data_IF_388540563897
#
_entry.id   IF_388540563897
#
_cell.length_a   1.000
_cell.length_b   1.000
_cell.length_c   1.000
_cell.angle_alpha   90.00
_cell.angle_beta   90.00
_cell.angle_gamma   90.00
#
_symmetry.space_group_name_H-M   'P 1'
#
loop_
_entity.id
_entity.type
_entity.pdbx_description
1 polymer ?
#
# COMPACT_ATOMS: atom_id res chain seq x y z
N UNK A 1 1.55 33.75 11.65
CA UNK A 1 1.25 32.92 10.63
C UNK A 1 -0.47 33.22 10.27
N UNK A 2 -0.55 33.13 9.52
CA UNK A 2 -1.94 33.25 8.63
C UNK A 2 -2.81 32.29 8.64
N UNK A 3 -4.27 32.06 8.98
CA UNK A 3 -5.16 31.04 9.14
C UNK A 3 -5.10 30.82 7.89
N UNK A 4 -4.76 30.83 6.76
CA UNK A 4 -4.72 29.96 5.25
C UNK A 4 -3.15 29.35 5.84
N UNK A 5 -1.78 29.84 6.39
CA UNK A 5 -0.79 29.14 6.48
C UNK A 5 -1.26 27.98 7.39
N UNK A 6 -1.67 28.69 8.81
CA UNK A 6 -2.04 27.73 9.74
C UNK A 6 -3.00 26.33 9.05
N UNK A 7 -3.98 26.45 8.55
CA UNK A 7 -4.39 25.42 7.68
C UNK A 7 -3.92 24.55 6.61
N UNK A 8 -3.01 25.15 6.10
CA UNK A 8 -2.16 24.50 5.08
C UNK A 8 -1.07 23.76 5.77
N UNK A 9 -0.26 24.13 6.85
CA UNK A 9 0.56 23.12 7.78
C UNK A 9 -0.25 22.20 8.38
N UNK A 10 -1.81 22.04 8.45
CA UNK A 10 -2.33 20.46 9.24
C UNK A 10 -2.85 20.03 7.91
N UNK A 11 -3.15 20.89 6.86
CA UNK A 11 -2.69 19.72 5.83
C UNK A 11 -1.93 18.97 4.84
N UNK A 12 -0.54 19.93 5.48
CA UNK A 12 0.53 19.00 4.77
C UNK A 12 1.17 18.01 6.22
N UNK A 13 0.64 18.49 7.17
CA UNK A 13 0.92 17.67 8.17
C UNK A 13 -0.28 16.19 8.15
N UNK A 14 -1.19 16.26 7.43
CA UNK A 14 -2.18 15.37 7.05
C UNK A 14 -1.50 14.62 5.65
N UNK A 15 -1.19 15.30 4.49
CA UNK A 15 -0.58 14.52 3.59
C UNK A 15 0.58 13.17 4.01
N UNK A 16 1.10 14.40 5.02
CA UNK A 16 2.53 13.54 5.58
C UNK A 16 2.75 12.13 6.29
N UNK A 17 1.84 12.44 7.17
CA UNK A 17 1.11 11.20 7.64
C UNK A 17 1.78 11.43 9.73
N UNK A 18 1.73 12.44 10.23
CA UNK A 18 1.77 12.47 11.07
C UNK A 18 0.77 11.95 12.23
N UNK A 19 1.12 11.21 13.32
CA UNK A 19 0.49 10.52 14.16
C UNK A 19 -0.75 10.83 14.82
N UNK A 20 -0.78 11.90 14.61
CA UNK A 20 -2.49 12.40 14.77
C UNK A 20 -3.08 13.38 14.37
N UNK A 21 -3.40 12.13 12.96
CA UNK A 21 -4.20 12.45 11.70
C UNK A 21 -5.75 13.04 12.23
N UNK A 22 -6.27 12.65 13.14
CA UNK A 22 -7.22 13.14 13.93
C UNK A 22 -7.62 14.35 14.44
N UNK A 23 -6.69 14.77 15.27
CA UNK A 23 -6.91 15.94 15.68
C UNK A 23 -5.96 16.99 15.07
N UNK A 24 -5.56 16.81 14.04
CA UNK A 24 -5.45 17.66 12.84
C UNK A 24 -6.47 17.59 12.28
N UNK A 25 -7.53 17.01 11.62
CA UNK A 25 -8.66 16.93 10.86
C UNK A 25 -9.52 17.86 11.47
N UNK A 26 -9.71 17.70 12.98
CA UNK A 26 -10.23 18.31 13.78
C UNK A 26 -9.91 19.74 13.76
N UNK A 27 -8.65 20.24 14.06
CA UNK A 27 -8.43 21.75 13.94
C UNK A 27 -8.30 21.93 12.85
N UNK A 28 -8.30 21.60 11.70
CA UNK A 28 -8.54 22.52 10.07
C UNK A 28 -9.68 22.39 9.89
N UNK A 29 -10.67 21.90 10.43
CA UNK A 29 -12.48 22.03 10.48
C UNK A 29 -12.71 23.10 11.30
N UNK A 30 -12.19 23.42 12.47
CA UNK A 30 -12.10 24.34 13.07
C UNK A 30 -11.63 25.65 12.37
N UNK A 31 -10.23 25.65 11.63
CA UNK A 31 -9.51 26.69 11.13
C UNK A 31 -10.75 27.13 9.97
N UNK A 32 -11.05 26.46 8.89
CA UNK A 32 -11.90 26.68 7.98
C UNK A 32 -13.09 27.16 8.34
N UNK A 33 -13.72 26.70 8.86
CA UNK A 33 -15.01 27.52 9.74
C UNK A 33 -14.83 28.98 10.39
N UNK A 34 -13.44 29.53 10.64
CA UNK A 34 -13.43 30.29 11.59
C UNK A 34 -12.59 31.72 10.32
N UNK A 35 -12.80 31.55 8.54
CA UNK A 35 -12.05 31.95 7.55
C UNK A 35 -13.09 32.96 7.06
N UNK A 36 -12.79 34.23 6.42
CA UNK A 36 -13.75 35.11 5.76
C UNK A 36 -13.16 34.76 4.97
N UNK A 37 -14.02 35.17 3.47
CA UNK A 37 -14.70 34.65 2.20
C UNK A 37 -12.94 34.78 1.57
N UNK A 38 -12.34 35.51 1.59
CA UNK A 38 -10.77 36.03 1.13
C UNK A 38 -10.26 35.28 1.03
N UNK A 39 -9.76 34.57 3.17
CA UNK A 39 -8.75 33.83 3.22
C UNK A 39 -9.54 32.47 2.99
N UNK A 40 -10.99 32.04 2.94
CA UNK A 40 -10.79 30.69 2.26
C UNK A 40 -10.90 30.83 0.51
N UNK A 41 -10.69 31.21 0.09
CA UNK A 41 -10.15 31.32 -1.56
C UNK A 41 -8.79 31.18 -1.29
N UNK A 42 -8.09 31.85 -0.80
CA UNK A 42 -6.39 31.69 -0.89
C UNK A 42 -6.67 30.37 -0.26
N UNK A 43 -6.61 29.65 0.65
CA UNK A 43 -6.57 28.25 1.10
C UNK A 43 -7.06 27.48 -0.27
N UNK A 44 -8.39 27.40 -0.89
CA UNK A 44 -8.56 26.63 -1.69
C UNK A 44 -7.39 26.60 -3.16
N UNK A 45 -6.85 28.22 -3.29
CA UNK A 45 -5.85 27.82 -4.53
C UNK A 45 -4.47 27.62 -4.00
N UNK A 46 -4.07 27.56 -2.94
CA UNK A 46 -2.90 26.93 -2.10
C UNK A 46 -3.25 25.56 -2.60
N UNK A 47 -4.32 24.86 -1.63
CA UNK A 47 -4.57 23.49 -1.64
C UNK A 47 -4.30 22.78 -3.17
N UNK A 48 -4.91 23.97 -4.20
CA UNK A 48 -4.85 23.02 -5.56
C UNK A 48 -3.42 23.00 -6.43
N UNK A 49 -2.88 24.18 -5.62
CA UNK A 49 -1.24 23.95 -6.27
C UNK A 49 -0.65 22.90 -5.36
N UNK A 50 -0.74 22.22 -4.13
CA UNK A 50 -0.10 21.03 -3.37
C UNK A 50 -0.69 20.07 -4.22
N UNK A 51 -2.28 19.97 -4.62
CA UNK A 51 -2.45 18.75 -4.94
C UNK A 51 -1.98 18.73 -6.65
N UNK A 52 -1.34 19.14 -7.28
CA UNK A 52 -0.96 19.52 -8.23
C UNK A 52 0.79 19.13 -8.05
N UNK A 53 1.17 19.48 -7.34
CA UNK A 53 3.06 19.04 -6.79
C UNK A 53 2.65 17.68 -6.34
N UNK A 54 1.74 17.59 -5.36
CA UNK A 54 2.05 15.57 -5.19
C UNK A 54 1.53 14.76 -5.68
N UNK A 55 1.43 15.20 -7.15
CA UNK A 55 1.05 13.76 -8.07
C UNK A 55 -0.13 13.17 -6.90
N UNK A 56 -1.12 13.33 -6.41
CA UNK A 56 -2.43 12.92 -6.11
C UNK A 56 -3.74 12.68 -7.61
N UNK A 57 -4.07 11.21 -7.60
CA UNK A 57 -4.84 10.79 -8.90
C UNK A 57 -5.62 11.82 -8.70
N UNK A 58 -5.42 12.64 -10.35
CA UNK A 58 -5.99 14.15 -11.04
C UNK A 58 -7.20 14.12 -11.41
N UNK A 59 -7.86 13.15 -11.28
CA UNK A 59 -9.61 13.17 -12.31
C UNK A 59 -10.49 13.91 -10.90
N UNK A 60 -10.53 13.24 -9.91
CA UNK A 60 -11.34 13.52 -8.59
C UNK A 60 -11.36 15.07 -7.97
N UNK A 61 -10.41 14.91 -7.61
CA UNK A 61 -9.56 16.39 -7.34
C UNK A 61 -9.82 17.89 -8.14
N UNK A 62 -8.85 17.35 -9.00
CA UNK A 62 -9.53 18.66 -10.04
C UNK A 62 -10.84 18.70 -10.36
N UNK A 63 -11.61 17.80 -10.47
CA UNK A 63 -13.21 18.15 -10.61
C UNK A 63 -13.76 18.66 -9.55
N UNK A 64 -13.60 18.57 -8.16
CA UNK A 64 -14.12 18.71 -7.14
C UNK A 64 -13.00 20.34 -6.75
N UNK A 65 -12.33 20.54 -7.22
CA UNK A 65 -11.39 22.12 -7.50
C UNK A 65 -12.00 23.13 -8.56
N UNK A 66 -12.59 22.26 -9.64
CA UNK A 66 -13.44 23.43 -10.10
C UNK A 66 -14.40 23.74 -10.07
N UNK A 67 -15.58 22.55 -9.62
CA UNK A 67 -16.93 22.79 -8.98
C UNK A 67 -16.16 23.56 -7.48
N UNK A 68 -15.72 23.72 -7.23
CA UNK A 68 -15.33 24.85 -5.99
C UNK A 68 -14.81 26.60 -6.81
N UNK A 69 -14.06 26.19 -7.45
CA UNK A 69 -13.57 27.60 -8.28
C UNK A 69 -15.07 27.88 -8.66
N UNK A 70 -15.85 27.63 -9.52
CA UNK A 70 -16.94 27.83 -10.44
C UNK A 70 -18.36 28.50 -8.90
N UNK A 71 -17.94 28.05 -7.70
CA UNK A 71 -18.80 28.64 -6.53
C UNK A 71 -18.59 30.26 -6.67
N UNK A 72 -19.20 31.39 -6.95
CA UNK A 72 -19.57 32.48 -6.29
C UNK A 72 -20.04 32.59 -5.23
N UNK A 73 -18.66 33.14 -4.23
CA UNK A 73 -18.24 32.71 -2.55
C UNK A 73 -19.23 34.72 -2.20
N UNK A 74 -20.26 34.82 -2.56
CA UNK A 74 -20.49 36.26 -1.78
C UNK A 74 -21.46 35.96 -0.94
N UNK A 75 -22.06 35.00 -0.31
CA UNK A 75 -22.67 34.74 0.49
C UNK A 75 -22.66 34.01 1.47
N UNK A 76 -23.39 33.89 2.48
CA UNK A 76 -22.43 32.90 3.53
C UNK A 76 -23.16 31.31 3.69
N UNK A 77 -24.70 31.04 2.44
CA UNK A 77 -24.62 30.39 1.75
C UNK A 77 -23.55 29.62 1.49
N UNK A 78 -23.26 30.72 -0.04
CA UNK A 78 -22.06 29.94 -0.64
C UNK A 78 -20.97 29.50 -0.12
N UNK A 79 -20.91 30.22 1.32
CA UNK A 79 -19.24 29.74 2.31
C UNK A 79 -19.89 28.36 2.49
N UNK A 80 -21.04 28.12 3.32
CA UNK A 80 -21.07 26.92 3.99
C UNK A 80 -21.38 25.56 2.91
N UNK A 81 -21.46 26.16 1.81
CA UNK A 81 -21.37 25.08 0.88
C UNK A 81 -19.77 24.64 0.14
N UNK A 82 -19.15 25.98 0.03
CA UNK A 82 -17.46 25.48 -0.26
C UNK A 82 -16.89 24.85 0.85
N UNK A 83 -17.11 24.99 2.45
CA UNK A 83 -16.65 24.64 3.36
C UNK A 83 -17.20 22.67 3.66
N UNK A 84 -18.21 22.66 2.90
CA UNK A 84 -18.62 21.31 2.96
C UNK A 84 -18.10 20.65 1.57
N UNK A 85 -18.02 21.07 0.66
CA UNK A 85 -17.38 20.27 -0.69
C UNK A 85 -15.73 20.24 -0.50
N UNK A 86 -15.29 21.51 0.61
CA UNK A 86 -13.70 21.11 0.98
C UNK A 86 -13.75 19.91 1.99
N UNK A 87 -14.25 19.64 3.42
CA UNK A 87 -14.60 18.81 4.20
C UNK A 87 -14.69 17.30 3.00
N UNK A 88 -16.03 17.28 2.01
CA UNK A 88 -15.62 16.20 0.87
C UNK A 88 -14.78 15.80 0.64
N UNK A 89 -13.66 16.79 0.12
CA UNK A 89 -12.46 16.96 -0.27
C UNK A 89 -11.50 16.11 0.54
N UNK A 90 -11.36 16.81 1.50
CA UNK A 90 -10.50 16.13 3.05
C UNK A 90 -10.28 14.84 3.08
N UNK A 91 -11.68 14.41 2.79
CA UNK A 91 -12.35 12.77 3.47
C UNK A 91 -11.70 12.10 2.15
N UNK A 92 -11.99 12.58 0.88
CA UNK A 92 -11.79 11.96 -0.40
C UNK A 92 -9.99 11.83 -0.58
N UNK A 93 -9.45 12.89 -0.09
CA UNK A 93 -7.83 12.62 -0.33
C UNK A 93 -7.44 11.58 0.83
N UNK A 94 -7.79 11.45 1.91
CA UNK A 94 -7.52 10.51 3.39
C UNK A 94 -7.82 9.11 2.79
N UNK A 95 -9.29 9.00 2.24
CA UNK A 95 -9.46 7.71 2.13
C UNK A 95 -8.89 7.16 0.60
N UNK A 96 -8.02 7.92 -0.09
CA UNK A 96 -7.20 8.11 -1.16
C UNK A 96 -6.24 7.50 -1.37
N UNK A 97 -5.33 8.44 0.07
CA UNK A 97 -4.00 7.76 0.98
C UNK A 97 -3.95 6.97 1.43
N UNK A 98 -5.09 6.20 2.33
CA UNK A 98 -5.56 4.84 2.82
C UNK A 98 -5.48 4.05 1.53
N UNK A 99 -5.98 4.15 0.87
CA UNK A 99 -6.12 3.38 -0.21
C UNK A 99 -5.12 2.69 -1.06
N UNK A 100 -3.56 3.75 -0.88
CA UNK A 100 -2.55 3.12 -1.75
C UNK A 100 -1.37 2.82 -0.64
N UNK A 101 -1.40 3.91 0.15
CA UNK A 101 -0.36 3.03 1.90
C UNK A 101 -0.75 1.14 1.81
N UNK A 102 -2.33 1.10 1.92
CA UNK A 102 -2.78 -0.28 1.50
C UNK A 102 -2.26 -1.53 0.74
N UNK A 103 -2.11 -1.04 -0.32
CA UNK A 103 -1.42 -1.54 -1.91
C UNK A 103 -0.12 -1.76 -1.96
N UNK A 104 1.01 -0.59 -1.02
CA UNK A 104 2.05 -1.04 -1.06
C UNK A 104 2.10 -1.84 0.09
N UNK A 105 1.79 -1.45 1.39
CA UNK A 105 2.33 -2.76 1.78
C UNK A 105 1.66 -4.20 1.69
N UNK A 106 0.61 -4.82 1.26
CA UNK A 106 0.23 -5.89 0.33
C UNK A 106 1.42 -6.54 -0.92
N UNK A 107 2.16 -5.42 -1.59
CA UNK A 107 3.32 -5.79 -2.25
C UNK A 107 4.31 -5.92 -1.37
N UNK A 108 4.59 -5.32 -0.22
CA UNK A 108 5.79 -5.69 0.90
C UNK A 108 5.44 -7.68 0.99
N UNK A 109 4.20 -7.77 0.91
CA UNK A 109 3.73 -9.55 1.40
C UNK A 109 4.24 -10.05 0.31
N UNK A 110 3.89 -9.61 -1.07
CA UNK A 110 4.19 -10.47 -2.19
C UNK A 110 5.99 -10.61 -2.37
N UNK A 111 6.76 -9.45 -1.64
CA UNK A 111 7.72 -9.20 -1.95
C UNK A 111 8.74 -10.84 -0.67
N UNK A 112 7.77 -10.83 0.45
CA UNK A 112 8.62 -11.93 0.89
C UNK A 112 7.99 -13.49 0.39
N UNK A 113 7.23 -13.71 -0.68
CA UNK A 113 7.33 -15.18 -1.53
C UNK A 113 8.13 -15.37 -2.13
N UNK A 114 8.66 -14.05 -3.01
CA UNK A 114 9.60 -13.80 -4.13
C UNK A 114 10.74 -14.47 -3.82
N UNK A 115 11.06 -13.40 -2.55
CA UNK A 115 12.38 -13.81 -1.52
C UNK A 115 12.60 -15.14 -1.12
N UNK A 116 11.75 -16.04 -0.31
CA UNK A 116 11.14 -17.39 0.25
C UNK A 116 11.71 -17.89 -0.88
N UNK A 117 11.12 -17.91 -2.40
CA UNK A 117 11.10 -19.10 -3.39
C UNK A 117 12.56 -19.00 -3.99
N UNK A 118 12.88 -17.19 -4.16
CA UNK A 118 14.40 -17.30 -4.97
C UNK A 118 15.36 -17.86 -4.05
N UNK A 119 15.51 -17.82 -2.61
CA UNK A 119 16.45 -18.09 -1.60
C UNK A 119 16.12 -19.86 -2.02
N UNK A 120 14.89 -20.61 -1.66
CA UNK A 120 14.70 -22.07 -1.85
C UNK A 120 15.79 -22.38 -2.95
N UNK A 121 14.94 -22.00 -4.15
CA UNK A 121 15.56 -22.72 -5.34
C UNK A 121 16.69 -22.81 -5.93
N UNK A 122 17.51 -21.29 -5.67
CA UNK A 122 18.76 -20.94 -5.42
C UNK A 122 19.83 -21.79 -4.50
N UNK A 123 19.02 -21.89 -3.21
CA UNK A 123 19.74 -22.45 -1.91
C UNK A 123 21.13 -23.02 -2.23
N UNK A 124 22.67 -22.24 -1.40
CA UNK A 124 23.67 -22.83 -1.75
C UNK A 124 24.37 -22.06 -2.62
N UNK A 125 23.91 -21.39 -3.55
CA UNK A 125 24.56 -20.02 -4.35
C UNK A 125 25.11 -19.07 -3.53
N UNK A 126 25.90 -18.70 -3.72
CA UNK A 126 26.70 -17.10 -3.04
C UNK A 126 26.46 -16.11 -3.33
N UNK A 127 25.18 -16.10 -3.85
CA UNK A 127 24.42 -14.26 -3.97
C UNK A 127 23.62 -14.59 -5.23
N UNK A 128 22.21 -15.45 -5.07
CA UNK A 128 21.30 -15.14 -5.96
C UNK A 128 20.39 -13.63 -5.71
N UNK A 129 20.49 -13.39 -6.97
CA UNK A 129 19.73 -11.84 -6.94
C UNK A 129 18.31 -12.11 -6.89
N UNK A 130 17.74 -11.56 -5.63
CA UNK A 130 16.08 -11.79 -5.88
C UNK A 130 15.09 -11.66 -6.91
N UNK A 131 14.37 -12.46 -7.19
CA UNK A 131 13.60 -12.41 -8.23
C UNK A 131 11.89 -12.74 -8.18
N UNK A 132 11.30 -12.27 -8.92
CA UNK A 132 10.00 -12.90 -8.59
C UNK A 132 9.26 -14.02 -9.47
N UNK A 133 8.58 -14.51 -8.59
CA UNK A 133 7.82 -15.88 -8.94
C UNK A 133 8.00 -15.84 -10.37
N UNK A 134 7.22 -15.11 -11.05
CA UNK A 134 7.07 -15.23 -12.60
C UNK A 134 8.21 -15.16 -13.34
N UNK A 135 9.79 -14.53 -12.73
CA UNK A 135 11.00 -14.50 -13.50
C UNK A 135 11.26 -16.04 -12.85
N UNK A 136 10.97 -17.00 -11.81
CA UNK A 136 11.71 -18.11 -11.99
C UNK A 136 10.65 -19.39 -12.53
N UNK A 137 9.39 -18.78 -12.62
CA UNK A 137 8.57 -19.56 -13.45
C UNK A 137 9.17 -19.87 -15.12
N UNK A 138 9.25 -18.62 -15.75
CA UNK A 138 9.78 -18.09 -17.04
C UNK A 138 10.99 -19.02 -17.29
N UNK A 139 12.43 -18.87 -16.05
CA UNK A 139 13.50 -19.59 -16.12
C UNK A 139 13.13 -21.51 -15.84
N UNK A 140 12.07 -22.01 -15.44
CA UNK A 140 11.94 -23.24 -15.13
C UNK A 140 11.42 -23.17 -16.52
N UNK A 141 10.64 -22.85 -17.25
CA UNK A 141 9.90 -23.17 -18.55
C UNK A 141 10.92 -23.68 -19.49
N UNK A 142 11.83 -21.93 -19.88
CA UNK A 142 13.04 -22.12 -21.02
C UNK A 142 14.30 -23.09 -20.45
N UNK A 143 14.29 -24.07 -19.48
CA UNK A 143 15.20 -24.91 -19.03
C UNK A 143 16.45 -24.20 -18.83
N UNK A 144 16.32 -22.85 -17.90
CA UNK A 144 17.39 -22.40 -17.75
C UNK A 144 18.16 -22.23 -15.93
N UNK A 145 17.20 -23.69 -15.53
CA UNK A 145 17.43 -23.83 -14.11
C UNK A 145 18.50 -24.89 -14.39
N UNK A 146 19.55 -25.04 -13.25
CA UNK A 146 20.21 -26.34 -13.19
C UNK A 146 19.45 -27.64 -12.87
N UNK A 147 19.50 -29.04 -12.92
CA UNK A 147 18.98 -30.17 -12.48
C UNK A 147 18.86 -30.03 -10.79
N UNK A 148 19.38 -29.49 -9.69
CA UNK A 148 19.24 -29.08 -8.61
C UNK A 148 18.11 -27.67 -8.19
N UNK A 149 18.25 -27.13 -9.16
CA UNK A 149 17.45 -25.92 -8.71
C UNK A 149 15.92 -26.07 -9.29
N UNK A 150 15.73 -27.12 -10.17
CA UNK A 150 14.68 -27.41 -11.13
C UNK A 150 13.86 -28.53 -10.18
N UNK A 151 14.69 -29.44 -9.59
CA UNK A 151 14.18 -30.05 -8.60
C UNK A 151 13.38 -29.31 -7.30
N UNK A 152 14.23 -28.64 -6.82
CA UNK A 152 13.43 -27.40 -5.64
C UNK A 152 12.87 -26.12 -6.39
N UNK A 153 12.34 -25.94 -7.19
CA UNK A 153 11.73 -25.42 -8.42
C UNK A 153 10.32 -26.42 -7.88
N UNK A 154 10.09 -27.77 -8.25
CA UNK A 154 9.23 -28.91 -8.25
C UNK A 154 9.02 -29.00 -7.12
N UNK A 155 9.27 -28.87 -6.05
CA UNK A 155 9.49 -28.72 -4.46
C UNK A 155 8.85 -27.92 -3.48
N UNK A 156 9.07 -26.70 -4.31
CA UNK A 156 8.13 -25.39 -4.47
C UNK A 156 6.88 -25.66 -4.38
N UNK A 157 6.71 -25.96 -5.64
CA UNK A 157 5.31 -26.17 -6.86
C UNK A 157 4.79 -26.96 -5.95
N UNK A 158 5.54 -28.00 -5.23
CA UNK A 158 4.38 -28.94 -4.64
C UNK A 158 3.96 -28.56 -3.47
N UNK A 159 4.94 -27.82 -2.44
CA UNK A 159 4.51 -27.06 -1.22
C UNK A 159 3.36 -25.81 -1.62
N UNK A 160 3.53 -25.38 -2.09
CA UNK A 160 2.23 -24.01 -2.84
C UNK A 160 0.75 -25.48 -2.92
N UNK A 161 1.24 -25.86 -3.66
CA UNK A 161 -0.35 -26.35 -4.19
C UNK A 161 -1.09 -27.49 -2.93
N UNK A 162 -0.14 -28.10 -2.19
CA UNK A 162 -0.67 -28.28 -0.61
C UNK A 162 -1.01 -26.90 -0.28
N UNK A 163 -0.96 -25.94 -0.45
CA UNK A 163 -1.42 -24.66 0.71
C UNK A 163 -2.25 -23.88 -0.01
N UNK A 164 -3.01 -24.80 -1.54
CA UNK A 164 -4.13 -23.96 -1.87
C UNK A 164 -3.94 -23.34 -3.05
N UNK A 165 -2.48 -22.98 -3.46
CA UNK A 165 -1.68 -22.10 -4.58
C UNK A 165 -1.38 -23.08 -5.87
N UNK A 166 -1.58 -22.22 -6.97
CA UNK A 166 -0.98 -22.44 -8.18
C UNK A 166 0.17 -21.44 -8.33
N UNK A 167 1.19 -21.74 -9.34
CA UNK A 167 2.45 -21.04 -9.18
C UNK A 167 1.37 -19.55 -10.21
N UNK A 168 0.57 -20.15 -11.15
CA UNK A 168 -0.18 -19.39 -12.18
C UNK A 168 -1.15 -18.19 -11.44
N UNK A 169 -1.54 -18.56 -10.14
CA UNK A 169 -2.47 -17.77 -9.00
C UNK A 169 -1.76 -16.81 -8.42
N UNK A 170 -0.23 -17.06 -8.22
CA UNK A 170 0.59 -16.06 -7.39
C UNK A 170 1.12 -15.35 -8.69
N UNK A 171 1.50 -15.74 -9.89
CA UNK A 171 2.06 -14.90 -10.10
C UNK A 171 1.01 -13.54 -11.07
N UNK A 172 0.16 -14.57 -11.25
CA UNK A 172 -1.54 -13.49 -11.32
C UNK A 172 -1.04 -12.23 -10.04
N UNK A 173 -1.23 -12.57 -9.25
CA UNK A 173 -1.91 -12.02 -7.63
C UNK A 173 -0.50 -11.22 -6.88
N UNK A 174 0.53 -11.77 -7.47
CA UNK A 174 1.66 -10.65 -7.17
C UNK A 174 1.96 -10.01 -8.12
N UNK A 175 1.93 -10.37 -9.06
CA UNK A 175 1.45 -8.91 -10.55
C UNK A 175 0.89 -8.18 -10.06
N UNK A 176 -0.15 -8.07 -9.83
CA UNK A 176 -1.11 -7.13 -9.93
C UNK A 176 -1.05 -6.64 -8.48
N UNK A 177 -0.59 -7.02 -6.92
CA UNK A 177 0.22 -6.21 -5.89
C UNK A 177 1.10 -5.47 -6.24
N UNK A 178 1.91 -5.81 -6.99
CA UNK A 178 3.26 -5.05 -7.69
C UNK A 178 3.15 -4.43 -8.48
N UNK A 179 1.80 -4.41 -9.30
CA UNK A 179 1.62 -3.54 -11.00
C UNK A 179 0.87 -2.31 -11.06
N UNK A 180 0.38 -2.11 -9.51
CA UNK A 180 -0.50 -1.33 -8.96
C UNK A 180 0.08 0.54 -9.08
N UNK A 181 0.53 0.61 -9.83
CA UNK A 181 1.30 2.15 -10.53
C UNK A 181 1.14 3.40 -9.58
N UNK A 182 1.89 3.29 -8.63
CA UNK A 182 1.79 4.64 -7.68
C UNK A 182 3.14 4.87 -7.72
N UNK A 183 4.01 6.13 -7.72
CA UNK A 183 5.15 6.43 -7.68
C UNK A 183 5.64 5.99 -5.92
N UNK A 184 4.94 5.81 -5.23
CA UNK A 184 5.53 5.34 -4.21
C UNK A 184 5.31 3.96 -3.90
N UNK A 185 5.24 2.56 -5.14
CA UNK A 185 5.16 1.70 -5.11
C UNK A 185 6.04 0.83 -3.82
N UNK A 186 7.38 1.08 -3.14
CA UNK A 186 8.02 1.00 -2.33
C UNK A 186 7.76 1.59 -0.84
N UNK A 187 7.06 1.17 -0.29
CA UNK A 187 7.03 1.66 1.55
C UNK A 187 8.51 2.32 1.45
N UNK A 188 8.01 3.65 2.16
CA UNK A 188 9.36 4.22 3.03
C UNK A 188 10.22 3.28 3.89
N UNK A 189 10.90 3.51 4.17
CA UNK A 189 12.35 2.41 4.92
C UNK A 189 11.41 2.32 6.31
N UNK A 190 10.97 3.19 6.77
CA UNK A 190 9.83 3.71 7.80
C UNK A 190 8.58 2.88 8.44
N UNK A 191 7.88 2.88 7.15
CA UNK A 191 6.64 1.90 7.08
C UNK A 191 7.08 0.55 6.94
N UNK A 192 8.83 0.11 6.93
CA UNK A 192 9.15 -1.20 6.75
C UNK A 192 9.09 -1.78 7.77
N UNK A 193 10.00 -0.60 8.91
CA UNK A 193 10.70 -0.89 10.24
C UNK A 193 9.07 -0.77 11.23
N UNK A 194 7.98 -0.39 10.67
CA UNK A 194 7.20 -0.82 11.78
C UNK A 194 5.99 -1.29 11.31
N UNK A 195 5.93 -1.79 10.52
CA UNK A 195 4.36 -2.86 9.39
C UNK A 195 4.69 -4.15 10.02
N UNK A 196 3.86 -4.84 11.09
CA UNK A 196 4.37 -6.02 10.90
C UNK A 196 3.28 -6.79 10.25
N UNK A 197 3.25 -8.29 10.38
CA UNK A 197 2.15 -9.07 9.86
C UNK A 197 0.54 -8.69 10.14
N UNK A 198 0.76 -8.53 11.74
CA UNK A 198 -0.55 -8.74 11.89
C UNK A 198 -1.31 -7.14 12.09
N UNK A 199 -0.90 -5.95 11.45
CA UNK A 199 -1.45 -4.82 11.17
C UNK A 199 -1.75 -5.51 9.85
N UNK A 200 -1.01 -6.23 8.86
CA UNK A 200 -1.67 -6.33 7.41
C UNK A 200 -2.83 -7.44 7.41
N UNK A 201 -2.64 -8.33 8.66
CA UNK A 201 -3.95 -9.10 8.35
C UNK A 201 -5.32 -8.69 9.29
N UNK A 202 -5.49 -7.17 10.11
CA UNK A 202 -6.16 -6.44 10.42
C UNK A 202 -6.67 -5.77 9.31
N UNK A 203 -5.63 -5.23 9.08
CA UNK A 203 -6.14 -4.47 7.61
C UNK A 203 -7.04 -4.99 6.75
N UNK A 204 -6.38 -6.20 5.99
CA UNK A 204 -6.84 -7.06 5.27
C UNK A 204 -8.19 -7.45 5.63
N UNK A 205 -8.47 -7.95 6.91
CA UNK A 205 -10.04 -8.12 7.41
C UNK A 205 -11.13 -6.66 7.44
N UNK A 206 -9.97 -5.64 7.28
CA UNK A 206 -10.87 -4.00 7.91
C UNK A 206 -11.86 -4.00 5.93
N UNK A 207 -10.69 -4.01 5.49
CA UNK A 207 -10.71 -3.40 3.92
C UNK A 207 -11.21 -4.54 3.00
N UNK A 208 -10.88 -5.72 3.45
CA UNK A 208 -10.63 -6.86 1.61
C UNK A 208 -11.57 -7.74 2.67
N UNK A 209 -12.49 -7.40 3.77
CA UNK A 209 -13.20 -8.68 4.32
C UNK A 209 -14.41 -9.57 3.48
N UNK A 210 -14.39 -9.68 1.75
CA UNK A 210 -14.81 -10.56 1.37
C UNK A 210 -14.03 -10.83 0.48
N UNK A 211 -12.60 -10.77 0.09
CA UNK A 211 -11.91 -11.18 -0.84
C UNK A 211 -10.64 -12.54 -0.27
N UNK A 212 -11.28 -13.63 -0.38
CA UNK A 212 -10.83 -14.83 0.09
C UNK A 212 -9.53 -14.93 -0.27
N UNK A 213 -8.94 -14.62 -1.46
CA UNK A 213 -7.46 -15.03 -1.73
C UNK A 213 -7.24 -13.75 -1.26
N UNK A 214 -7.17 -12.91 -1.05
CA UNK A 214 -6.23 -11.87 -0.42
C UNK A 214 -6.11 -12.56 1.01
N UNK A 215 -6.82 -13.24 2.04
CA UNK A 215 -6.68 -13.77 3.39
C UNK A 215 -6.02 -15.23 2.99
N UNK A 216 -5.95 -15.60 2.44
CA UNK A 216 -5.50 -17.10 1.97
C UNK A 216 -3.66 -16.63 1.73
N UNK A 217 -3.63 -15.85 0.68
CA UNK A 217 -2.24 -14.89 0.44
C UNK A 217 -1.56 -14.44 1.57
N UNK A 218 -2.33 -13.70 2.59
CA UNK A 218 -1.68 -13.02 3.91
C UNK A 218 -1.27 -14.29 5.08
N UNK A 219 -2.72 -15.35 4.98
CA UNK A 219 -2.04 -16.68 5.52
C UNK A 219 -1.04 -17.56 5.30
N UNK A 220 -0.63 -17.90 4.07
CA UNK A 220 0.59 -18.32 3.48
C UNK A 220 1.58 -17.73 3.82
N UNK A 221 1.51 -16.26 3.37
CA UNK A 221 2.87 -15.30 4.11
C UNK A 221 3.37 -15.40 4.96
N UNK A 222 1.98 -15.76 6.32
CA UNK A 222 2.67 -15.65 7.59
C UNK A 222 3.29 -16.66 8.18
N UNK A 223 3.56 -17.78 7.74
CA UNK A 223 4.11 -18.71 7.85
C UNK A 223 5.60 -19.11 7.74
N UNK A 224 5.93 -17.30 6.64
CA UNK A 224 7.49 -17.34 6.07
C UNK A 224 8.18 -15.85 6.74
N UNK A 225 7.11 -15.20 8.33
CA UNK A 225 7.50 -14.82 8.77
C UNK A 225 7.60 -14.28 10.13
N UNK A 226 8.59 -13.58 10.47
CA UNK A 226 8.66 -13.86 11.77
C UNK A 226 7.46 -12.71 13.24
N UNK A 227 6.79 -13.49 13.84
CA UNK A 227 5.85 -12.90 14.76
C UNK A 227 6.05 -11.87 15.54
N UNK A 228 5.29 -10.54 15.74
CA UNK A 228 6.09 -9.23 16.49
C UNK A 228 7.16 -8.45 15.65
N UNK A 229 7.76 -8.99 14.71
CA UNK A 229 8.57 -8.03 14.18
C UNK A 229 7.83 -7.59 12.69
N UNK A 230 8.91 -6.32 11.63
CA UNK A 230 8.92 -5.74 10.92
C UNK A 230 8.48 -6.83 9.76
N UNK A 231 7.69 -6.57 8.78
CA UNK A 231 6.95 -7.47 7.83
C UNK A 231 8.79 -8.13 7.24
N UNK A 232 9.33 -9.27 7.40
CA UNK A 232 10.37 -9.72 6.80
C UNK A 232 10.35 -11.04 6.72
N UNK A 233 11.26 -11.68 5.56
CA UNK A 233 11.67 -13.16 5.67
C UNK A 233 11.80 -14.06 6.71
N UNK A 234 11.05 -15.02 7.26
CA UNK A 234 11.70 -15.69 8.40
C UNK A 234 13.05 -16.33 8.32
N UNK A 235 14.48 -16.40 8.87
CA UNK A 235 15.63 -16.96 8.54
C UNK A 235 15.29 -18.63 8.15
N UNK A 236 14.40 -19.23 8.83
CA UNK A 236 14.09 -21.14 8.58
C UNK A 236 12.96 -20.58 7.13
N UNK A 237 12.63 -19.77 6.59
CA UNK A 237 11.68 -20.11 5.86
C UNK A 237 11.47 -21.42 4.60
N UNK A 238 13.03 -21.36 4.54
CA UNK A 238 13.73 -22.61 3.49
C UNK A 238 13.03 -23.85 4.30
N UNK A 239 13.67 -24.39 5.59
CA UNK A 239 13.25 -25.47 6.48
C UNK A 239 11.83 -25.82 6.44
N UNK A 240 11.19 -24.63 6.53
CA UNK A 240 9.49 -24.72 6.47
C UNK A 240 8.99 -25.35 5.27
N UNK A 241 9.96 -25.49 3.87
CA UNK A 241 8.89 -26.08 3.05
C UNK A 241 9.87 -27.08 2.96
N UNK A 242 11.12 -27.52 3.82
CA UNK A 242 11.31 -28.63 3.07
C UNK A 242 10.75 -30.39 4.56
N UNK A 243 10.36 -29.23 5.64
CA UNK A 243 10.22 -30.40 6.52
C UNK A 243 8.58 -31.00 6.20
N UNK A 244 7.91 -29.85 5.55
CA UNK A 244 6.35 -29.71 5.17
C UNK A 244 6.59 -31.23 4.00
N UNK A 245 6.96 -31.50 3.21
CA UNK A 245 7.75 -32.28 2.33
C UNK A 245 7.55 -33.28 2.90
N UNK A 246 7.98 -33.74 4.12
CA UNK A 246 8.74 -35.20 4.88
C UNK A 246 7.66 -35.74 5.93
N UNK A 247 6.85 -34.76 6.15
CA UNK A 247 5.07 -34.97 7.22
C UNK A 247 4.43 -35.85 6.18
N UNK A 248 4.28 -36.10 5.00
CA UNK A 248 3.39 -36.49 4.12
C UNK A 248 3.82 -37.87 3.32
#
# INVERSE_FOLDING_TARGET
MSRVDAAFVLLDSLSSGADDVADAEVKLKKLVRAMDVDEVSAFVDKAYKLAIDVQISTPVIRRALEDLAEMNLTTVSSLNQAVKNLEEMVASLIAEKKSRDEQVLLGQVAYILDEVATEFVFRGDKWPRSCSIGTLLNKAVNNELTQGQMQRWHQLQSYLSRQGWTISDLVGKSGELCSLRYPRAHSSQQQQEETTLDMIKAWVDKYHGGDTDMHQLVQLVSKFTVPNKPLCKSPTSCNIIENMLYES
#
